data_IF_074901779037
#
_entry.id   IF_074901779037
#
_cell.length_a   1.000
_cell.length_b   1.000
_cell.length_c   1.000
_cell.angle_alpha   90.00
_cell.angle_beta   90.00
_cell.angle_gamma   90.00
#
_symmetry.space_group_name_H-M   'P 1'
#
loop_
_entity.id
_entity.type
_entity.pdbx_description
1 polymer ?
#
# COMPACT_ATOMS: atom_id res chain seq x y z
N UNK A 1 -0.08 11.55 15.96
CA UNK A 1 0.83 10.78 14.85
C UNK A 1 -1.20 10.00 14.66
N UNK A 2 -1.36 9.19 15.69
CA UNK A 2 -2.52 8.41 15.63
C UNK A 2 -3.39 9.17 15.20
N UNK A 3 -3.82 10.40 15.89
CA UNK A 3 -5.12 10.80 15.45
C UNK A 3 -4.95 11.28 13.50
N UNK A 4 -3.99 11.61 13.40
CA UNK A 4 -3.48 12.19 12.03
C UNK A 4 -3.63 11.43 11.14
N UNK A 5 -2.69 9.90 11.43
CA UNK A 5 -3.47 8.90 10.67
C UNK A 5 -4.94 8.61 10.30
N UNK A 6 -5.26 8.38 11.76
CA UNK A 6 -6.76 8.16 11.45
C UNK A 6 -7.61 9.27 10.83
N UNK A 7 -6.91 10.47 10.57
CA UNK A 7 -7.81 11.90 10.20
C UNK A 7 -7.57 11.27 8.38
N UNK A 8 -6.90 10.90 7.94
CA UNK A 8 -6.36 10.15 6.76
C UNK A 8 -7.28 9.24 6.09
N UNK A 9 -7.18 7.84 7.38
CA UNK A 9 -8.10 6.83 6.68
C UNK A 9 -9.43 6.77 7.08
N UNK A 10 -9.95 7.29 8.54
CA UNK A 10 -11.40 7.68 8.30
C UNK A 10 -12.33 8.73 8.16
N UNK A 11 -11.91 9.74 7.71
CA UNK A 11 -12.41 10.75 6.76
C UNK A 11 -12.69 10.95 5.74
N UNK A 12 -13.65 11.35 5.19
CA UNK A 12 -13.81 11.79 4.05
C UNK A 12 -13.69 12.95 3.51
N UNK A 13 -12.45 13.57 3.20
CA UNK A 13 -11.78 14.79 3.03
C UNK A 13 -11.59 14.77 1.58
N UNK A 14 -12.08 15.99 0.80
CA UNK A 14 -12.03 15.83 -0.81
C UNK A 14 -10.49 16.66 -0.60
N UNK A 15 -9.68 15.73 -0.73
CA UNK A 15 -7.86 16.68 -1.17
C UNK A 15 -8.37 16.14 -2.64
N UNK A 16 -7.38 17.24 -3.08
CA UNK A 16 -7.43 17.81 -4.57
C UNK A 16 -7.59 16.59 -5.54
N UNK A 17 -6.33 16.97 -6.51
CA UNK A 17 -5.76 16.18 -7.69
C UNK A 17 -5.27 14.79 -6.97
N UNK A 18 -4.95 14.67 -5.94
CA UNK A 18 -4.80 13.41 -4.91
C UNK A 18 -5.53 13.77 -3.89
N UNK A 19 -6.39 11.89 -4.16
CA UNK A 19 -5.52 11.10 -4.47
C UNK A 19 -6.81 9.89 -5.03
N UNK A 20 -6.65 9.65 -6.29
CA UNK A 20 -7.59 8.33 -6.77
C UNK A 20 -7.51 7.65 -6.10
N UNK A 21 -6.26 7.25 -5.24
CA UNK A 21 -5.75 6.11 -4.25
C UNK A 21 -7.04 6.10 -3.04
N UNK A 22 -7.23 7.67 -2.57
CA UNK A 22 -8.19 7.76 -1.41
C UNK A 22 -9.38 7.59 -1.75
N UNK A 23 -9.79 8.07 -2.92
CA UNK A 23 -11.42 8.03 -3.69
C UNK A 23 -11.55 6.85 -3.77
N UNK A 24 -10.55 5.49 -3.99
CA UNK A 24 -11.11 4.27 -4.28
C UNK A 24 -11.21 3.72 -2.68
N UNK A 25 -10.37 3.89 -1.50
CA UNK A 25 -10.01 3.71 0.06
C UNK A 25 -11.88 3.92 0.11
N UNK A 26 -12.28 5.28 0.05
CA UNK A 26 -13.30 6.02 0.57
C UNK A 26 -14.66 4.72 0.21
N UNK A 27 -14.27 4.55 -1.43
CA UNK A 27 -15.45 3.74 -1.62
C UNK A 27 -15.89 2.31 -1.08
N UNK A 28 -14.63 1.59 -0.94
CA UNK A 28 -13.87 0.42 0.05
C UNK A 28 -14.78 0.18 1.31
N UNK A 29 -14.35 1.46 2.22
CA UNK A 29 -14.40 1.77 3.50
C UNK A 29 -16.35 1.50 3.58
N UNK A 30 -17.08 2.61 2.83
CA UNK A 30 -18.38 2.64 2.35
C UNK A 30 -18.88 1.23 2.20
N UNK A 31 -18.64 0.71 1.39
CA UNK A 31 -18.60 -1.21 1.00
C UNK A 31 -18.61 -1.52 1.97
N UNK A 32 -17.68 -1.60 2.70
CA UNK A 32 -17.90 -2.89 4.07
C UNK A 32 -18.35 -2.42 4.76
N UNK A 33 -19.06 -1.00 5.30
CA UNK A 33 -19.77 -0.78 6.30
C UNK A 33 -21.20 -1.55 6.17
N UNK A 34 -21.53 -1.58 4.73
CA UNK A 34 -22.71 -2.21 3.99
C UNK A 34 -23.10 -3.44 4.13
N UNK A 35 -21.72 -4.28 3.57
CA UNK A 35 -21.74 -5.64 3.15
C UNK A 35 -21.78 -6.78 4.56
N UNK A 36 -21.74 -6.43 6.09
CA UNK A 36 -21.09 -6.95 6.72
C UNK A 36 -22.63 -7.53 7.48
N UNK A 37 -22.75 -8.87 6.79
CA UNK A 37 -23.09 -10.38 7.61
C UNK A 37 -22.47 -11.41 7.79
N UNK A 38 -22.48 -11.52 9.12
CA UNK A 38 -21.65 -12.40 9.68
C UNK A 38 -20.77 -13.83 9.56
N UNK A 39 -20.58 -14.33 8.35
CA UNK A 39 -20.50 -15.27 7.59
C UNK A 39 -19.94 -15.34 6.52
N UNK A 40 -18.35 -15.22 6.13
CA UNK A 40 -17.47 -15.92 5.00
C UNK A 40 -16.54 -14.99 4.65
N UNK A 41 -15.37 -15.09 5.67
CA UNK A 41 -13.96 -13.90 5.04
C UNK A 41 -13.99 -14.27 4.07
N UNK A 42 -13.44 -15.52 3.44
CA UNK A 42 -12.92 -15.49 2.06
C UNK A 42 -14.25 -15.06 0.87
N UNK A 43 -15.49 -14.87 1.20
CA UNK A 43 -16.38 -14.60 0.12
C UNK A 43 -16.06 -12.71 -0.07
N UNK A 44 -14.98 -12.47 1.09
CA UNK A 44 -15.39 -11.07 1.41
C UNK A 44 -14.51 -10.00 0.23
N UNK A 45 -13.21 -10.55 0.10
CA UNK A 45 -12.39 -9.94 -0.83
C UNK A 45 -12.86 -10.56 -2.52
N UNK A 46 -13.65 -11.02 -2.89
CA UNK A 46 -14.31 -11.47 -4.26
C UNK A 46 -15.36 -10.30 -4.63
N UNK A 47 -16.15 -10.18 -3.25
CA UNK A 47 -17.43 -9.03 -3.47
C UNK A 47 -17.14 -7.76 -3.35
N UNK A 48 -15.56 -7.66 -2.68
CA UNK A 48 -14.91 -6.06 -3.19
C UNK A 48 -14.48 -6.20 -4.10
N UNK A 49 -13.81 -7.34 -5.01
CA UNK A 49 -13.40 -7.41 -6.26
C UNK A 49 -14.55 -7.28 -7.41
N UNK A 50 -15.81 -7.42 -7.10
CA UNK A 50 -16.83 -7.20 -7.72
C UNK A 50 -17.55 -5.58 -7.93
N UNK A 51 -17.44 -5.24 -6.88
CA UNK A 51 -17.50 -3.86 -6.36
C UNK A 51 -16.63 -2.81 -7.12
N UNK A 52 -15.53 -3.13 -6.90
CA UNK A 52 -14.41 -2.46 -7.45
C UNK A 52 -14.37 -2.32 -9.16
N UNK A 53 -14.86 -3.47 -9.70
CA UNK A 53 -14.62 -3.36 -11.29
C UNK A 53 -16.19 -2.63 -11.72
N UNK A 54 -17.09 -2.42 -11.20
CA UNK A 54 -18.07 -1.98 -11.08
C UNK A 54 -18.06 -0.46 -10.90
N UNK A 55 -17.08 0.40 -9.99
CA UNK A 55 -16.73 1.63 -9.49
C UNK A 55 -15.98 1.80 -10.29
N UNK A 56 -15.19 0.99 -10.85
CA UNK A 56 -14.06 1.67 -12.09
C UNK A 56 -13.99 1.81 -13.43
N UNK A 57 -15.55 0.92 -13.71
CA UNK A 57 -16.10 1.30 -15.07
C UNK A 57 -16.95 1.97 -14.74
N UNK A 58 -17.99 2.68 -13.58
CA UNK A 58 -18.14 3.88 -13.53
C UNK A 58 -17.94 5.38 -13.43
N UNK A 59 -16.32 5.00 -12.57
CA UNK A 59 -15.63 6.42 -12.55
C UNK A 59 -14.26 6.22 -13.48
N UNK A 60 -14.27 5.70 -14.64
CA UNK A 60 -13.45 5.72 -15.70
C UNK A 60 -11.80 4.88 -15.10
N UNK A 61 -12.00 4.60 -13.99
CA UNK A 61 -10.76 4.31 -13.56
C UNK A 61 -9.78 3.02 -13.96
N UNK A 62 -9.67 2.94 -14.99
CA UNK A 62 -8.74 1.73 -15.96
C UNK A 62 -7.44 2.33 -16.14
N UNK A 63 -6.78 1.87 -15.58
CA UNK A 63 -4.97 1.88 -16.60
C UNK A 63 -4.80 1.88 -17.84
N UNK A 64 -5.03 1.87 -18.76
CA UNK A 64 -5.05 1.60 -20.50
C UNK A 64 -3.71 1.99 -20.88
N UNK A 65 -3.07 2.71 -20.54
CA UNK A 65 -1.50 2.89 -21.21
C UNK A 65 -0.81 1.36 -21.73
N UNK A 66 -0.10 1.14 -22.51
CA UNK A 66 1.26 0.25 -23.25
C UNK A 66 1.96 -0.26 -21.78
N UNK A 67 2.18 -1.35 -21.04
CA UNK A 67 3.09 -1.68 -20.18
C UNK A 67 3.88 -2.65 -21.20
N UNK A 68 5.01 -1.86 -21.46
CA UNK A 68 6.49 -3.06 -22.05
C UNK A 68 6.85 -3.99 -21.24
N UNK A 69 7.41 -4.87 -22.05
CA UNK A 69 8.20 -6.08 -21.60
C UNK A 69 9.22 -5.64 -21.15
N UNK A 70 10.08 -4.72 -22.19
CA UNK A 70 11.16 -4.40 -22.27
C UNK A 70 11.85 -3.31 -20.80
N UNK A 71 10.34 -2.51 -20.03
CA UNK A 71 11.09 -2.06 -18.71
C UNK A 71 10.58 -3.24 -17.75
N UNK A 72 10.20 -4.24 -18.16
CA UNK A 72 10.50 -5.01 -16.84
C UNK A 72 11.74 -5.08 -16.30
N UNK A 73 11.28 -4.92 -14.22
CA UNK A 73 12.61 -4.72 -13.20
C UNK A 73 13.06 -5.77 -12.81
N UNK A 74 11.56 -6.09 -12.26
CA UNK A 74 11.75 -7.39 -10.89
C UNK A 74 10.25 -7.81 -11.11
N UNK A 75 10.18 -8.83 -10.36
CA UNK A 75 8.74 -9.94 -10.33
C UNK A 75 9.10 -10.67 -8.84
N UNK A 76 7.67 -10.06 -7.48
CA UNK A 76 7.42 -10.87 -6.81
C UNK A 76 6.25 -11.70 -6.48
N UNK A 77 5.85 -12.33 -5.21
CA UNK A 77 5.04 -12.70 -5.29
C UNK A 77 3.29 -12.20 -5.84
N UNK A 78 3.48 -10.69 -5.10
CA UNK A 78 2.49 -10.17 -5.19
C UNK A 78 2.44 -9.19 -6.24
N UNK A 79 3.32 -8.45 -6.75
CA UNK A 79 3.65 -7.83 -7.68
C UNK A 79 4.90 -7.49 -8.96
N UNK A 80 4.32 -7.04 -10.06
CA UNK A 80 5.35 -6.75 -10.97
C UNK A 80 5.89 -5.51 -11.26
N UNK A 81 7.14 -4.82 -11.09
CA UNK A 81 7.47 -3.25 -11.50
C UNK A 81 8.50 -3.42 -12.94
N UNK A 82 7.78 -2.26 -13.47
CA UNK A 82 8.49 -1.62 -14.54
C UNK A 82 8.89 -0.92 -14.53
N UNK A 83 10.33 -0.07 -15.13
CA UNK A 83 10.52 0.99 -15.68
C UNK A 83 9.56 2.28 -16.06
N UNK A 84 9.20 3.04 -15.50
CA UNK A 84 8.12 4.34 -16.35
C UNK A 84 9.09 5.29 -16.80
N UNK A 85 9.98 5.93 -16.39
CA UNK A 85 10.95 6.97 -16.96
C UNK A 85 11.88 6.40 -16.01
N UNK A 86 12.96 7.95 -16.44
CA UNK A 86 14.30 7.49 -15.45
C UNK A 86 14.48 7.95 -14.07
N UNK A 87 13.00 8.08 -13.28
CA UNK A 87 12.51 8.71 -12.20
C UNK A 87 11.83 7.65 -11.24
N UNK A 88 11.33 6.95 -12.47
CA UNK A 88 9.73 6.36 -11.65
C UNK A 88 9.93 5.11 -11.91
N UNK A 89 8.85 4.15 -11.00
CA UNK A 89 8.32 2.85 -11.45
C UNK A 89 7.01 2.63 -11.18
N UNK A 90 6.47 1.87 -12.02
CA UNK A 90 5.14 1.38 -12.20
C UNK A 90 5.26 -0.04 -11.50
N UNK A 91 4.54 0.09 -10.84
CA UNK A 91 4.04 -1.38 -10.05
C UNK A 91 2.77 -2.29 -10.58
N UNK A 92 2.14 -3.33 -10.91
CA UNK A 92 1.24 -3.93 -11.06
C UNK A 92 1.05 -4.73 -9.60
N UNK A 93 -0.02 -4.35 -8.97
CA UNK A 93 0.41 -5.60 -7.71
C UNK A 93 -1.33 -5.98 -7.43
N UNK A 94 -1.76 -7.32 -7.13
CA UNK A 94 -2.85 -8.30 -7.06
C UNK A 94 -3.07 -8.22 -5.52
N UNK A 95 -3.06 -7.78 -4.80
CA UNK A 95 -3.13 -7.17 -3.22
C UNK A 95 -3.10 -9.12 -2.28
N UNK A 96 -2.35 -9.74 -2.77
CA UNK A 96 -2.46 -11.41 -2.39
C UNK A 96 -2.02 -11.30 -0.77
N UNK A 97 -0.95 -10.57 -0.30
CA UNK A 97 -0.98 -10.18 0.99
C UNK A 97 -1.71 -9.92 2.22
N UNK A 98 -3.12 -9.42 1.05
CA UNK A 98 -4.18 -8.36 2.57
C UNK A 98 -5.34 -9.85 2.35
N UNK A 99 -6.02 -9.35 3.02
CA UNK A 99 -7.34 -10.06 3.29
C UNK A 99 -8.29 -9.52 2.28
N UNK A 100 -8.43 -8.36 1.98
CA UNK A 100 -9.71 -7.01 1.55
C UNK A 100 -8.23 -6.11 0.69
N UNK A 101 -9.26 -5.94 -0.93
CA UNK A 101 -8.91 -4.74 -0.84
C UNK A 101 -8.98 -3.45 -0.23
N UNK A 102 -9.44 -2.96 1.24
CA UNK A 102 -9.90 -2.68 1.85
C UNK A 102 -8.56 -2.15 2.49
N UNK A 103 -7.99 -3.18 2.97
CA UNK A 103 -6.51 -3.53 3.43
C UNK A 103 -5.57 -2.68 3.16
N UNK A 104 -5.34 -3.25 1.77
CA UNK A 104 -4.25 -3.05 0.73
C UNK A 104 -4.24 -1.75 0.29
N UNK A 105 -5.68 -0.79 -0.01
CA UNK A 105 -5.83 0.72 0.20
C UNK A 105 -5.28 1.35 1.25
N UNK A 106 -5.80 0.77 2.62
CA UNK A 106 -5.23 1.11 3.82
C UNK A 106 -3.41 1.12 4.05
N UNK A 107 -2.85 0.30 3.59
CA UNK A 107 -1.59 0.12 3.77
C UNK A 107 -0.91 1.12 2.96
N UNK A 108 -1.09 1.58 1.64
CA UNK A 108 -0.81 2.52 0.93
C UNK A 108 -1.30 3.64 1.18
N UNK A 109 -2.34 3.83 2.07
CA UNK A 109 -2.04 5.50 2.57
C UNK A 109 -1.28 5.39 4.20
N UNK A 110 -1.27 3.97 4.42
CA UNK A 110 -0.43 4.15 5.89
C UNK A 110 1.17 4.22 5.57
N UNK A 111 1.65 3.76 3.91
CA UNK A 111 3.00 3.81 3.57
C UNK A 111 3.29 5.11 3.44
N UNK A 112 2.10 5.90 2.74
CA UNK A 112 2.18 7.25 2.03
C UNK A 112 2.36 8.18 3.52
N UNK A 113 2.14 7.56 4.55
CA UNK A 113 2.39 8.75 5.58
C UNK A 113 3.27 8.69 6.50
N UNK A 114 3.81 7.50 6.66
CA UNK A 114 4.91 7.19 7.25
C UNK A 114 6.58 7.55 6.27
N UNK A 115 6.55 6.98 4.93
CA UNK A 115 7.24 6.77 4.52
C UNK A 115 6.88 8.65 3.19
N UNK A 116 6.58 9.33 3.17
CA UNK A 116 6.34 10.14 1.99
C UNK A 116 7.34 10.34 0.99
N UNK A 117 8.36 9.92 1.05
CA UNK A 117 9.47 10.07 0.00
C UNK A 117 9.60 8.87 -0.75
N UNK A 118 8.66 8.00 -0.66
CA UNK A 118 8.42 7.05 -1.29
C UNK A 118 7.01 6.58 -1.39
N UNK A 119 6.15 7.90 -1.33
CA UNK A 119 4.78 7.67 -1.60
C UNK A 119 4.56 7.24 -2.77
N UNK A 120 3.14 6.02 -3.06
CA UNK A 120 2.57 5.81 -3.98
C UNK A 120 1.21 6.58 -4.39
N UNK A 121 1.43 6.61 -5.77
CA UNK A 121 0.57 7.14 -6.05
C UNK A 121 -0.35 5.85 -6.92
N UNK A 122 -1.42 5.72 -6.59
CA UNK A 122 -2.38 5.23 -7.34
C UNK A 122 -2.57 5.22 -9.32
N UNK A 123 -2.90 5.07 -9.97
CA UNK A 123 -2.89 5.04 -11.51
C UNK A 123 -4.27 4.91 -12.19
N UNK A 124 -4.71 3.66 -11.61
CA UNK A 124 -5.62 2.96 -11.87
C UNK A 124 -6.15 1.33 -11.45
N UNK A 125 -7.50 0.57 -12.04
CA UNK A 125 -7.04 -0.73 -12.37
C UNK A 125 -6.92 -1.12 -13.78
N UNK A 126 -6.02 -3.14 -14.02
CA UNK A 126 -6.05 -3.16 -15.18
C UNK A 126 -6.28 -4.53 -14.63
N UNK A 127 -6.65 -5.28 -15.95
CA UNK A 127 -6.96 -6.90 -15.57
C UNK A 127 -5.57 -7.53 -16.47
N UNK A 128 -5.14 -8.44 -15.61
CA UNK A 128 -4.29 -9.28 -16.06
C UNK A 128 -5.03 -10.62 -15.94
N UNK A 129 -4.85 -11.04 -16.96
CA UNK A 129 -5.00 -12.83 -17.06
C UNK A 129 -6.55 -12.71 -16.19
N UNK A 130 -7.17 -12.24 -16.45
CA UNK A 130 -8.48 -12.53 -15.82
C UNK A 130 -8.76 -11.29 -14.46
N UNK A 131 -7.21 -11.55 -13.58
CA UNK A 131 -7.43 -10.96 -12.32
C UNK A 131 -7.32 -9.05 -12.27
N UNK A 132 -8.15 -8.61 -11.31
CA UNK A 132 -8.16 -7.49 -10.94
C UNK A 132 -6.34 -7.19 -10.33
N UNK A 133 -5.93 -6.09 -10.76
CA UNK A 133 -4.42 -5.42 -9.91
C UNK A 133 -4.54 -4.29 -9.79
N UNK A 134 -4.67 -3.58 -9.17
CA UNK A 134 -4.28 -2.03 -8.76
C UNK A 134 -2.47 -1.87 -9.55
N UNK A 135 -2.60 -0.84 -10.07
CA UNK A 135 -1.68 -0.23 -10.72
C UNK A 135 -1.40 1.17 -10.22
N UNK A 136 0.02 1.12 -9.79
CA UNK A 136 0.48 2.19 -8.70
C UNK A 136 1.98 3.00 -9.26
N UNK A 137 2.05 4.04 -8.74
CA UNK A 137 3.89 4.84 -9.47
C UNK A 137 4.10 5.12 -8.13
N UNK A 138 5.39 4.73 -7.82
CA UNK A 138 6.66 5.11 -6.94
C UNK A 138 7.62 5.69 -7.81
N UNK A 139 8.41 6.61 -6.51
CA UNK A 139 10.06 7.15 -6.72
C UNK A 139 11.06 5.82 -7.27
N UNK A 140 11.73 5.84 -8.09
CA UNK A 140 12.79 5.00 -8.32
C UNK A 140 14.27 5.85 -7.44
N UNK A 141 14.24 4.77 -5.80
CA UNK A 141 15.24 5.00 -5.47
C UNK A 141 16.52 4.26 -6.06
N UNK A 142 17.91 4.67 -6.27
CA UNK A 142 18.99 3.68 -6.62
C UNK A 142 19.88 3.75 -5.32
N UNK A 143 19.67 2.70 -4.48
CA UNK A 143 20.98 2.41 -3.14
C UNK A 143 22.42 2.83 -3.86
N UNK A 144 22.84 3.12 -2.97
CA UNK A 144 24.38 3.40 -3.27
C UNK A 144 25.63 2.15 -1.89
N UNK A 145 24.40 2.25 -0.69
CA UNK A 145 24.82 1.35 -0.32
C UNK A 145 24.31 -0.09 0.24
N UNK A 146 24.89 -1.11 0.38
CA UNK A 146 23.92 -2.06 1.69
C UNK A 146 22.88 -1.69 2.42
N UNK A 147 21.93 -1.90 3.01
CA UNK A 147 21.08 -1.11 4.30
C UNK A 147 21.79 -2.20 5.34
N UNK A 148 22.07 -1.27 6.44
CA UNK A 148 22.50 -2.11 7.77
C UNK A 148 20.99 -2.40 8.81
N UNK A 149 20.47 -3.45 8.64
CA UNK A 149 19.62 -3.86 9.37
C UNK A 149 19.62 -3.12 10.98
N UNK A 150 20.28 -3.10 12.01
CA UNK A 150 20.46 -2.28 13.03
C UNK A 150 20.25 -0.81 12.89
N UNK A 151 20.18 -0.05 11.79
CA UNK A 151 19.85 1.35 11.58
C UNK A 151 18.55 1.33 11.33
N UNK A 152 17.70 0.17 10.61
CA UNK A 152 16.40 0.63 10.37
C UNK A 152 15.85 0.09 11.28
N UNK A 153 16.37 -0.66 12.22
CA UNK A 153 15.69 -0.99 14.08
C UNK A 153 15.71 0.19 14.77
N UNK A 154 16.87 0.63 14.89
CA UNK A 154 17.01 1.74 15.97
C UNK A 154 16.01 3.31 15.21
N UNK A 155 16.01 3.30 13.70
CA UNK A 155 15.04 4.49 13.22
C UNK A 155 13.51 3.91 13.57
N UNK A 156 13.54 2.59 13.86
CA UNK A 156 11.87 2.48 13.96
C UNK A 156 11.44 2.16 15.32
N UNK A 157 12.42 1.94 15.92
CA UNK A 157 12.52 1.95 17.71
C UNK A 157 12.37 3.81 17.79
N UNK A 158 13.87 4.48 17.15
CA UNK A 158 13.03 5.84 17.40
C UNK A 158 11.66 6.45 17.44
N UNK A 159 10.89 5.76 15.92
CA UNK A 159 9.63 6.52 15.76
C UNK A 159 8.18 5.15 16.67
N UNK A 160 8.38 5.06 17.28
CA UNK A 160 7.94 4.20 18.38
C UNK A 160 7.68 3.26 18.03
N UNK A 161 8.02 2.17 16.75
CA UNK A 161 7.65 0.77 16.72
C UNK A 161 8.54 -0.13 17.48
N UNK A 162 7.82 -0.95 17.45
CA UNK A 162 8.85 -2.21 18.75
C UNK A 162 8.60 -3.17 17.84
N UNK A 163 9.95 -4.22 17.79
CA UNK A 163 10.75 -4.79 16.88
C UNK A 163 9.63 -6.55 17.42
N UNK A 164 9.18 -7.59 16.63
CA UNK A 164 8.95 -8.54 16.64
C UNK A 164 9.76 -9.50 16.28
N UNK A 165 9.39 -10.50 15.57
CA UNK A 165 10.44 -11.38 15.03
C UNK A 165 9.99 -11.43 13.74
N UNK A 166 11.12 -12.27 13.24
CA UNK A 166 11.38 -11.82 11.50
C UNK A 166 11.20 -10.56 10.89
N UNK A 167 12.03 -9.70 11.24
CA UNK A 167 11.51 -7.96 11.08
C UNK A 167 10.27 -7.42 11.20
N UNK A 168 9.45 -8.37 11.82
CA UNK A 168 7.82 -7.65 11.73
C UNK A 168 8.27 -6.35 13.32
N UNK A 169 6.98 -5.47 12.48
CA UNK A 169 7.11 -4.38 13.81
C UNK A 169 5.92 -3.87 14.02
N UNK A 170 5.94 -3.40 15.36
CA UNK A 170 4.12 -3.26 15.79
C UNK A 170 4.61 -1.59 16.61
N UNK A 171 3.20 -1.37 16.21
CA UNK A 171 3.07 0.46 17.27
C UNK A 171 1.99 0.37 17.65
N UNK A 172 1.76 -0.52 19.04
CA UNK A 172 0.93 -0.52 19.84
C UNK A 172 -0.05 0.21 20.21
N UNK A 173 0.29 2.18 20.24
CA UNK A 173 -0.03 3.50 20.70
C UNK A 173 -1.08 3.78 19.56
N UNK A 174 -0.33 3.75 18.45
CA UNK A 174 -1.33 3.94 16.79
C UNK A 174 -2.37 2.88 16.47
N UNK A 175 -1.87 1.55 16.93
CA UNK A 175 -2.12 0.34 16.42
C UNK A 175 -2.08 0.07 14.73
N UNK A 176 -1.06 -0.46 14.39
CA UNK A 176 -0.01 -0.37 13.00
C UNK A 176 0.68 -1.76 13.58
N UNK A 177 0.68 -2.27 12.71
CA UNK A 177 1.97 -2.99 12.06
C UNK A 177 2.24 -3.54 10.65
N UNK A 178 3.47 -3.71 10.86
CA UNK A 178 4.49 -3.06 9.59
C UNK A 178 5.30 -4.88 9.74
N UNK A 179 5.00 -5.00 8.71
CA UNK A 179 5.31 -6.54 8.44
C UNK A 179 6.26 -6.37 6.81
N UNK A 180 7.01 -7.66 6.83
CA UNK A 180 8.11 -8.08 5.28
C UNK A 180 9.24 -6.86 5.00
N UNK A 181 9.63 -6.53 6.19
CA UNK A 181 10.95 -5.55 6.23
C UNK A 181 11.90 -6.59 6.45
N UNK A 182 12.31 -6.89 5.19
CA UNK A 182 13.59 -7.26 4.65
C UNK A 182 14.72 -6.26 4.15
N UNK A 183 16.18 -6.66 3.92
CA UNK A 183 16.70 -5.66 3.07
C UNK A 183 16.42 -5.09 1.83
N UNK A 184 16.10 -6.27 1.01
CA UNK A 184 15.62 -5.77 -0.33
C UNK A 184 14.44 -4.80 -0.44
N UNK A 185 13.57 -4.53 1.07
CA UNK A 185 12.66 -3.47 1.06
C UNK A 185 12.94 -1.89 1.70
N UNK A 186 14.27 -2.28 2.15
CA UNK A 186 15.34 -0.83 1.98
C UNK A 186 16.13 -0.69 1.83
N UNK A 187 15.92 1.19 0.78
CA UNK A 187 17.30 1.35 0.28
C UNK A 187 17.89 2.09 0.77
N UNK A 188 19.21 2.41 1.03
CA UNK A 188 19.84 3.57 1.61
C UNK A 188 20.56 4.59 0.61
N UNK A 189 20.49 5.70 0.09
CA UNK A 189 20.73 6.83 -0.56
C UNK A 189 21.68 7.85 0.43
N UNK A 190 22.62 8.09 0.19
CA UNK A 190 23.69 9.37 0.66
C UNK A 190 23.10 9.37 2.71
N UNK A 191 22.86 7.77 3.19
CA UNK A 191 23.09 7.28 4.43
C UNK A 191 20.85 7.37 5.06
N UNK A 192 20.84 8.37 4.27
CA UNK A 192 18.86 8.10 4.11
C UNK A 192 18.55 6.70 3.98
N UNK A 193 17.52 6.52 4.78
CA UNK A 193 16.43 5.23 4.76
C UNK A 193 15.36 5.52 3.79
N UNK A 194 15.13 4.76 2.69
CA UNK A 194 13.73 4.81 1.84
C UNK A 194 12.80 3.47 1.97
N UNK A 195 11.60 3.57 2.74
CA UNK A 195 11.16 2.44 2.45
C UNK A 195 10.12 1.89 1.04
N UNK A 196 10.47 0.56 0.57
CA UNK A 196 9.30 0.26 -0.69
C UNK A 196 8.89 -0.83 -0.23
N UNK A 197 7.93 -1.56 -0.85
CA UNK A 197 7.26 -2.64 -0.97
C UNK A 197 6.90 -2.96 0.40
N UNK A 198 6.37 -2.07 1.64
CA UNK A 198 5.97 -2.42 2.62
C UNK A 198 4.71 -3.04 3.16
N UNK A 199 4.29 -3.77 4.61
CA UNK A 199 3.31 -4.29 4.46
C UNK A 199 2.54 -3.71 5.51
N UNK A 200 1.61 -3.00 5.59
CA UNK A 200 0.92 -2.71 6.76
C UNK A 200 -0.34 -3.27 6.81
N UNK A 201 -0.58 -3.61 8.25
CA UNK A 201 -2.14 -3.91 8.94
C UNK A 201 -2.41 -2.88 9.96
N UNK A 202 -3.67 -2.54 9.58
CA UNK A 202 -4.16 -1.56 10.96
C UNK A 202 -5.05 -2.65 12.21
N UNK A 203 -4.78 -2.45 13.07
CA UNK A 203 -5.61 -3.40 14.42
C UNK A 203 -6.60 -2.69 14.81
N UNK A 204 -7.52 -3.74 15.54
CA UNK A 204 -8.57 -3.16 16.46
C UNK A 204 -8.13 -1.91 17.16
N UNK A 205 -7.08 -1.62 18.23
CA UNK A 205 -6.51 -0.72 19.20
C UNK A 205 -6.67 0.56 17.88
N UNK A 206 -6.81 0.48 16.27
CA UNK A 206 -6.55 1.76 15.81
C UNK A 206 -7.43 2.29 15.71
N UNK A 207 -8.60 1.82 15.71
CA UNK A 207 -10.10 2.35 15.80
C UNK A 207 -10.70 2.84 17.03
N UNK A 208 -9.95 2.52 18.11
CA UNK A 208 -10.89 2.53 19.47
C UNK A 208 -10.31 4.22 19.85
N UNK A 209 -11.16 5.06 20.09
CA UNK A 209 -10.38 6.72 20.35
C UNK A 209 -9.94 6.65 22.32
#
# INVERSE_FOLDING_TARGET
MKDELQNIILRDEQIGPGSQLKKVQNFLRRYAKTSITTKEQQRFKDQETAALIAFAKAENCFYNHSISINDFISEGAEQKVYRLDDTQVLKINQSIFYESWLDYFNSLLTHNFFFPSTAYTFLGFRFINEELHAVIKQDFVTADEPVDLNVVKEFLEFNGFQHKRNNDYFNSEIGVILEDLHDENVLTYNGVLFFIDTVFYLTESFYST
#
